data_IF_548884194678
#
_entry.id   IF_548884194678
#
_cell.length_a   1.000
_cell.length_b   1.000
_cell.length_c   1.000
_cell.angle_alpha   90.00
_cell.angle_beta   90.00
_cell.angle_gamma   90.00
#
_symmetry.space_group_name_H-M   'P 1'
#
loop_
_entity.id
_entity.type
_entity.pdbx_description
1 polymer ?
#
# COMPACT_ATOMS: atom_id res chain seq x y z
N UNK A 1 -10.76 23.28 -0.15
CA UNK A 1 -10.15 23.07 -1.71
C UNK A 1 -10.59 21.39 -2.42
N UNK A 2 -11.26 20.93 -2.69
CA UNK A 2 -12.10 19.36 -2.70
C UNK A 2 -11.31 19.10 -4.27
N UNK A 3 -9.62 19.20 -4.55
CA UNK A 3 -9.47 18.92 -6.19
C UNK A 3 -10.54 17.18 -6.30
N UNK A 4 -11.11 17.86 -7.26
CA UNK A 4 -11.82 16.58 -8.53
C UNK A 4 -10.91 16.10 -9.27
N UNK A 5 -9.81 15.53 -8.62
CA UNK A 5 -8.92 14.97 -9.11
C UNK A 5 -8.71 13.33 -9.77
N UNK A 6 -9.40 12.65 -10.36
CA UNK A 6 -9.51 11.59 -10.07
C UNK A 6 -8.38 10.69 -10.67
N UNK A 7 -7.47 11.52 -11.24
CA UNK A 7 -6.42 11.27 -11.86
C UNK A 7 -5.07 12.37 -11.46
N UNK A 8 -4.12 12.49 -11.17
CA UNK A 8 -3.25 13.42 -10.65
C UNK A 8 -3.21 14.65 -11.61
N UNK A 9 -2.80 15.91 -11.19
CA UNK A 9 -2.78 17.21 -12.56
C UNK A 9 -0.98 16.80 -13.47
N UNK A 10 -1.45 16.42 -14.63
CA UNK A 10 0.21 16.43 -15.54
C UNK A 10 1.19 17.53 -15.08
N UNK A 11 2.43 17.70 -14.69
CA UNK A 11 3.14 18.27 -14.62
C UNK A 11 2.76 19.56 -15.79
N UNK A 12 2.67 21.07 -15.66
CA UNK A 12 2.41 22.16 -16.19
C UNK A 12 1.13 22.05 -16.76
N UNK A 13 0.34 21.92 -15.91
CA UNK A 13 -1.37 22.39 -16.25
C UNK A 13 -1.73 23.29 -15.52
N UNK A 14 -2.62 24.34 -16.71
CA UNK A 14 -3.21 25.49 -16.33
C UNK A 14 -4.14 25.67 -14.80
N UNK A 15 -4.20 26.75 -14.16
CA UNK A 15 -4.91 26.68 -13.36
C UNK A 15 -6.40 26.85 -13.82
N UNK A 16 -7.14 26.00 -13.06
CA UNK A 16 -8.61 25.43 -13.15
C UNK A 16 -9.57 26.23 -12.98
N UNK A 17 -10.39 26.68 -13.06
CA UNK A 17 -11.48 27.90 -12.80
C UNK A 17 -12.31 27.26 -11.67
N UNK A 18 -12.79 27.94 -10.83
CA UNK A 18 -13.68 27.40 -10.08
C UNK A 18 -15.19 26.91 -10.18
N UNK A 19 -15.68 27.91 -11.55
CA UNK A 19 -16.59 26.56 -11.83
C UNK A 19 -16.39 25.43 -13.17
N UNK A 20 -16.13 24.64 -12.43
CA UNK A 20 -16.28 22.97 -12.61
C UNK A 20 -17.69 22.10 -12.82
N UNK A 21 -17.89 21.47 -14.41
CA UNK A 21 -18.88 20.55 -14.94
C UNK A 21 -18.67 19.78 -14.00
N UNK A 22 -19.45 19.02 -13.25
CA UNK A 22 -19.19 17.38 -12.71
C UNK A 22 -18.72 16.30 -14.17
N UNK A 23 -17.60 16.47 -14.43
CA UNK A 23 -17.27 15.17 -15.51
C UNK A 23 -17.19 13.75 -15.12
N UNK A 24 -17.40 12.37 -15.88
CA UNK A 24 -17.49 11.58 -15.17
C UNK A 24 -16.21 11.07 -14.73
N UNK A 25 -16.01 10.33 -13.77
CA UNK A 25 -14.22 9.80 -13.08
C UNK A 25 -14.15 8.82 -12.45
N UNK A 26 -13.06 7.80 -12.79
CA UNK A 26 -13.27 6.57 -12.10
C UNK A 26 -13.22 6.72 -10.81
N UNK A 27 -13.72 5.08 -10.99
CA UNK A 27 -14.01 4.83 -8.83
C UNK A 27 -12.48 4.75 -7.98
N UNK A 28 -12.30 4.93 -6.90
CA UNK A 28 -11.18 5.11 -6.14
C UNK A 28 -10.78 3.71 -6.38
N UNK A 29 -9.61 3.72 -6.06
CA UNK A 29 -9.17 1.97 -6.34
C UNK A 29 -8.71 2.05 -4.99
N UNK A 30 -8.56 0.52 -4.41
CA UNK A 30 -8.08 0.29 -3.54
C UNK A 30 -6.67 -0.98 -3.95
N UNK A 31 -5.32 -0.57 -3.46
CA UNK A 31 -4.37 -1.48 -4.34
C UNK A 31 -3.78 -2.13 -3.22
N UNK A 32 -3.87 -3.49 -3.26
CA UNK A 32 -2.85 -4.26 -2.08
C UNK A 32 -1.51 -4.89 -3.01
N UNK A 33 -0.44 -4.80 -2.06
CA UNK A 33 0.54 -5.45 -2.10
C UNK A 33 0.45 -7.24 -2.52
N UNK A 34 -0.56 -7.80 -1.45
CA UNK A 34 -1.01 -9.10 -1.67
C UNK A 34 -2.64 -8.89 -0.96
N UNK A 35 -3.08 -9.85 -1.49
CA UNK A 35 -4.18 -10.26 -1.19
C UNK A 35 -3.88 -12.03 0.02
N UNK A 36 -5.20 -12.08 0.73
CA UNK A 36 -5.21 -13.69 1.28
C UNK A 36 -4.97 -14.46 0.39
N UNK A 37 -6.37 -14.08 -0.76
CA UNK A 37 -6.20 -15.61 -2.17
C UNK A 37 -4.80 -15.37 -2.99
N UNK A 38 -4.29 -14.26 -2.31
CA UNK A 38 -2.86 -14.14 -3.58
C UNK A 38 -1.46 -15.73 -2.96
N UNK A 39 -1.21 -16.28 -3.51
CA UNK A 39 -0.20 -17.42 -3.47
C UNK A 39 0.78 -16.21 -3.01
N UNK A 40 1.86 -16.33 -1.41
CA UNK A 40 2.92 -16.11 -1.09
C UNK A 40 4.10 -15.22 -2.54
N UNK A 41 4.11 -14.24 -1.89
CA UNK A 41 5.13 -13.28 -3.14
C UNK A 41 6.03 -14.24 -3.24
N UNK A 42 7.13 -14.45 -2.21
CA UNK A 42 8.23 -15.20 -1.44
C UNK A 42 8.18 -16.62 -2.58
N UNK A 43 7.43 -17.28 -2.72
CA UNK A 43 7.12 -18.52 -3.22
C UNK A 43 6.90 -18.11 -4.80
N UNK A 44 6.84 -16.87 -5.68
CA UNK A 44 6.23 -16.89 -6.70
C UNK A 44 7.06 -16.09 -7.19
N UNK A 45 8.20 -15.37 -6.38
CA UNK A 45 8.54 -14.47 -7.14
C UNK A 45 10.17 -14.41 -5.84
N UNK A 46 10.63 -13.33 -5.06
CA UNK A 46 11.40 -13.70 -4.10
C UNK A 46 11.54 -12.62 -3.27
N UNK A 47 12.32 -12.77 -2.21
CA UNK A 47 11.86 -12.10 -0.85
C UNK A 47 12.14 -10.27 -1.68
N UNK A 48 13.10 -9.83 -2.36
CA UNK A 48 13.70 -8.62 -2.48
C UNK A 48 12.82 -7.99 -3.34
N UNK A 49 12.00 -8.77 -4.28
CA UNK A 49 10.82 -7.84 -4.41
C UNK A 49 9.63 -7.43 -3.74
N UNK A 50 9.85 -8.01 -2.37
CA UNK A 50 8.71 -7.19 -1.18
C UNK A 50 8.52 -5.88 -0.98
N UNK A 51 9.75 -5.32 -0.98
CA UNK A 51 10.16 -4.05 -0.41
C UNK A 51 10.03 -3.25 -1.39
N UNK A 52 10.65 -3.68 -3.00
CA UNK A 52 9.71 -2.46 -3.71
C UNK A 52 8.38 -2.26 -4.74
N UNK A 53 7.90 -3.39 -4.55
CA UNK A 53 6.41 -4.00 -4.71
C UNK A 53 5.73 -2.78 -3.62
N UNK A 54 6.24 -3.06 -2.05
CA UNK A 54 5.39 -2.31 -1.41
C UNK A 54 5.57 -0.77 -1.69
N UNK A 55 6.94 -0.47 -2.20
CA UNK A 55 6.94 1.34 -2.46
C UNK A 55 6.50 2.08 -3.11
N UNK A 56 5.87 0.92 -4.57
CA UNK A 56 5.23 1.30 -5.53
C UNK A 56 3.13 1.19 -5.11
N UNK A 57 3.44 0.89 -4.61
CA UNK A 57 1.53 0.19 -4.14
C UNK A 57 1.29 1.44 -3.17
N UNK A 58 1.93 2.01 -1.68
CA UNK A 58 2.24 3.01 -1.25
C UNK A 58 2.96 4.28 -1.73
N UNK A 59 3.27 4.86 -3.01
CA UNK A 59 3.73 5.68 -4.45
C UNK A 59 2.41 5.83 -5.25
N UNK A 60 0.87 4.96 -4.63
CA UNK A 60 -0.13 5.17 -5.71
C UNK A 60 -1.22 6.05 -4.86
N UNK A 61 -2.07 6.90 -6.01
CA UNK A 61 -2.84 7.61 -5.50
C UNK A 61 -4.15 7.06 -5.37
N UNK A 62 -4.29 6.09 -4.09
CA UNK A 62 -5.12 5.45 -4.23
C UNK A 62 -5.27 4.83 -2.21
N UNK A 63 -6.01 4.24 -1.93
CA UNK A 63 -5.86 3.18 -0.79
C UNK A 63 -5.71 1.99 -0.99
N UNK A 64 -4.11 1.98 0.31
CA UNK A 64 -3.59 0.91 -0.38
C UNK A 64 -3.66 -0.45 1.21
N UNK A 65 -3.01 -1.43 0.84
CA UNK A 65 -3.65 -2.62 1.76
C UNK A 65 -2.26 -3.80 1.73
N UNK A 66 -2.13 -4.51 2.54
CA UNK A 66 -1.49 -5.99 2.90
C UNK A 66 -2.61 -7.28 3.65
N UNK A 67 -2.00 -8.00 3.53
CA UNK A 67 -2.34 -8.83 3.92
C UNK A 67 -1.37 -9.28 5.49
N UNK A 68 -2.04 -10.07 6.57
CA UNK A 68 -1.12 -10.33 7.60
C UNK A 68 -0.47 -11.37 7.03
N UNK A 69 1.22 -10.88 7.33
CA UNK A 69 2.39 -12.15 7.00
C UNK A 69 2.96 -12.09 5.83
N UNK A 70 2.71 -10.55 4.95
CA UNK A 70 3.56 -10.45 4.03
C UNK A 70 4.48 -9.34 5.22
N UNK A 71 4.43 -8.24 5.56
CA UNK A 71 5.17 -7.36 6.45
C UNK A 71 6.30 -8.83 7.14
N UNK A 72 5.93 -9.73 7.61
CA UNK A 72 6.49 -10.40 8.28
C UNK A 72 7.43 -11.55 7.48
N UNK A 73 7.54 -11.23 5.93
CA UNK A 73 8.15 -12.37 5.31
C UNK A 73 7.40 -13.86 5.68
N UNK A 74 6.22 -14.06 5.54
CA UNK A 74 5.97 -15.16 5.62
C UNK A 74 6.50 -16.29 4.86
N UNK A 75 6.95 -17.53 4.85
CA UNK A 75 7.37 -18.17 3.17
C UNK A 75 7.19 -19.24 2.37
N UNK A 76 5.37 -18.97 3.49
CA UNK A 76 4.64 -19.54 2.61
C UNK A 76 2.94 -19.45 2.08
N UNK A 77 2.12 -19.84 0.92
CA UNK A 77 0.47 -19.05 1.68
C UNK A 77 0.15 -19.64 2.71
N UNK A 78 -0.86 -18.74 3.26
CA UNK A 78 -1.59 -18.73 4.62
C UNK A 78 -2.85 -18.99 3.69
N UNK A 79 -3.36 -20.50 3.89
CA UNK A 79 -4.34 -21.22 3.41
C UNK A 79 -5.50 -21.08 4.87
N UNK A 80 -6.28 -20.23 3.93
CA UNK A 80 -7.72 -19.67 4.78
C UNK A 80 -8.46 -20.73 5.61
N UNK A 81 -8.56 -22.07 4.68
CA UNK A 81 -9.00 -23.56 5.10
C UNK A 81 -8.31 -24.36 5.77
N UNK A 82 -7.17 -24.36 5.35
CA UNK A 82 -6.41 -25.64 5.79
C UNK A 82 -5.37 -25.22 7.41
N UNK A 83 -5.11 -23.90 7.12
CA UNK A 83 -4.38 -23.23 8.31
C UNK A 83 -4.95 -23.55 9.99
N UNK A 84 -4.28 -23.94 10.57
CA UNK A 84 -4.61 -23.95 12.30
C UNK A 84 -4.07 -23.32 12.57
N UNK A 85 -2.40 -22.94 12.82
CA UNK A 85 -1.79 -22.16 13.40
C UNK A 85 -1.92 -21.06 13.00
N UNK A 86 -1.50 -20.42 14.70
CA UNK A 86 -2.27 -18.70 15.08
C UNK A 86 -0.97 -17.56 14.31
N UNK A 87 -1.05 -16.62 14.14
CA UNK A 87 -0.23 -15.71 13.76
C UNK A 87 0.71 -15.24 15.35
N UNK A 88 2.13 -15.15 14.79
CA UNK A 88 2.63 -14.54 16.34
C UNK A 88 2.27 -13.38 16.77
N UNK A 89 2.34 -13.47 17.95
CA UNK A 89 1.74 -12.37 18.62
C UNK A 89 2.86 -11.19 18.41
N UNK A 90 1.75 -9.83 18.37
CA UNK A 90 2.24 -8.49 18.77
C UNK A 90 2.80 -8.21 20.11
N UNK A 91 4.14 -7.37 19.75
CA UNK A 91 4.26 -6.77 21.13
C UNK A 91 5.29 -5.97 20.85
N UNK A 92 5.44 -4.76 21.48
CA UNK A 92 6.81 -3.85 21.86
C UNK A 92 7.92 -4.35 22.05
N UNK A 93 7.94 -5.34 22.97
CA UNK A 93 8.65 -5.98 24.11
C UNK A 93 9.13 -7.58 23.63
N UNK A 94 8.31 -7.95 22.91
CA UNK A 94 8.05 -9.29 22.04
C UNK A 94 9.68 -9.92 21.46
N UNK A 95 9.93 -10.89 21.56
CA UNK A 95 10.81 -11.55 20.49
C UNK A 95 10.20 -12.38 19.35
N UNK A 96 9.10 -12.36 19.48
CA UNK A 96 8.35 -12.50 18.04
C UNK A 96 7.83 -11.85 17.43
N UNK A 97 7.20 -10.84 17.46
CA UNK A 97 6.58 -9.85 16.74
C UNK A 97 6.96 -9.00 16.94
N UNK A 98 7.44 -7.47 16.61
CA UNK A 98 7.73 -6.20 17.05
C UNK A 98 7.80 -5.18 15.67
N UNK A 99 8.03 -3.99 15.89
CA UNK A 99 8.22 -3.53 14.48
C UNK A 99 9.52 -3.53 13.98
N UNK A 100 10.79 -3.85 14.49
CA UNK A 100 11.57 -4.57 13.97
C UNK A 100 11.96 -6.18 13.29
N UNK A 101 10.58 -6.22 12.98
CA UNK A 101 10.43 -7.43 12.25
C UNK A 101 10.34 -7.25 10.85
N UNK A 102 11.34 -8.39 10.18
CA UNK A 102 11.21 -7.62 8.44
C UNK A 102 10.89 -6.51 7.50
N UNK A 103 9.99 -6.65 6.84
CA UNK A 103 9.71 -5.15 6.96
C UNK A 103 8.62 -4.16 7.17
N UNK A 104 8.60 -4.23 8.56
CA UNK A 104 7.34 -3.79 9.37
C UNK A 104 7.43 -1.92 9.63
N UNK A 105 8.63 -2.32 9.66
CA UNK A 105 9.31 -0.30 10.21
C UNK A 105 9.50 0.34 8.77
N UNK A 106 9.84 -0.75 7.65
CA UNK A 106 9.67 0.13 6.06
C UNK A 106 8.30 0.16 5.38
N UNK A 107 7.39 -0.48 5.94
CA UNK A 107 6.20 0.00 5.91
C UNK A 107 5.46 0.97 5.99
N UNK A 108 5.44 0.69 7.85
CA UNK A 108 5.41 2.16 8.64
C UNK A 108 5.99 3.42 7.92
N UNK A 109 7.49 3.59 7.25
CA UNK A 109 7.70 5.01 6.92
C UNK A 109 7.02 4.61 5.59
N UNK A 110 7.08 4.33 4.48
CA UNK A 110 6.26 4.58 3.25
C UNK A 110 4.65 4.87 3.34
N UNK A 111 4.17 3.98 4.60
CA UNK A 111 2.80 4.54 5.02
C UNK A 111 2.48 6.04 5.63
N UNK A 112 3.85 6.47 6.22
CA UNK A 112 3.62 7.52 6.85
C UNK A 112 3.98 8.79 5.72
N UNK A 113 4.55 8.24 4.73
CA UNK A 113 5.19 9.45 3.72
C UNK A 113 3.74 9.15 2.62
N UNK A 114 3.20 8.27 2.56
CA UNK A 114 1.85 8.46 1.74
C UNK A 114 0.72 9.42 2.32
N UNK A 115 0.68 9.65 3.58
CA UNK A 115 -0.24 10.37 4.72
C UNK A 115 0.85 11.68 4.55
N UNK A 116 1.74 11.40 4.28
CA UNK A 116 2.47 13.10 4.90
C UNK A 116 1.98 13.83 3.24
N UNK A 117 2.65 12.87 2.33
CA UNK A 117 1.93 13.49 0.91
C UNK A 117 1.00 13.63 0.35
N UNK A 118 0.00 12.81 1.03
CA UNK A 118 -1.77 13.55 0.75
C UNK A 118 -2.60 14.79 1.02
N UNK A 119 -1.40 14.67 2.66
CA UNK A 119 -2.02 15.74 3.38
C UNK A 119 -1.47 17.25 2.85
N UNK A 120 -0.22 17.40 2.53
CA UNK A 120 0.44 18.31 1.41
C UNK A 120 -0.21 18.37 0.17
N UNK A 121 -1.03 17.62 -0.14
CA UNK A 121 -1.88 17.58 -1.69
C UNK A 121 -1.31 17.52 -2.71
N UNK A 122 0.06 16.20 -2.47
CA UNK A 122 0.58 16.46 -3.72
C UNK A 122 -0.24 15.38 -4.14
N UNK A 123 -0.23 15.19 -5.78
CA UNK A 123 -1.19 14.28 -6.99
C UNK A 123 -0.10 13.89 -8.09
N UNK A 124 1.19 13.97 -7.79
CA UNK A 124 2.41 13.34 -8.85
C UNK A 124 2.42 12.11 -7.99
N UNK A 125 1.93 11.28 -8.97
CA UNK A 125 1.90 9.89 -8.23
C UNK A 125 1.72 8.67 -9.25
N UNK A 126 2.25 7.57 -8.78
CA UNK A 126 2.43 6.52 -10.13
C UNK A 126 1.34 6.20 -10.49
N UNK A 127 0.99 6.06 -11.49
CA UNK A 127 -0.36 5.91 -12.44
C UNK A 127 -0.44 4.24 -12.58
N UNK A 128 -0.98 3.77 -12.13
CA UNK A 128 -1.14 2.03 -12.66
C UNK A 128 -2.56 1.92 -13.33
#
# INVERSE_FOLDING_TARGET
MISLVSEGDPIGSFIKSSNHQLLPSKPYSWFYDQTHDNPCQIERRSVEDVIPRSACVAMAYCSTGSNRGYDELVPHHIDVVHETRFYSKWGYQSKQTNEKTAIISIKRALNKLHIDLAQQGYTQVCFI
#
